data_IF_727760906177
#
_entry.id   IF_727760906177
#
_cell.length_a   1.000
_cell.length_b   1.000
_cell.length_c   1.000
_cell.angle_alpha   90.00
_cell.angle_beta   90.00
_cell.angle_gamma   90.00
#
_symmetry.space_group_name_H-M   'P 1'
#
loop_
_entity.id
_entity.type
_entity.pdbx_description
1 polymer ?
#
# COMPACT_ATOMS: atom_id res chain seq x y z
N UNK A 1 21.79 9.23 5.01
CA UNK A 1 22.05 9.32 6.77
C UNK A 1 21.21 10.07 7.10
N UNK A 2 20.65 9.79 8.44
CA UNK A 2 19.67 10.98 8.80
C UNK A 2 20.35 12.06 8.91
N UNK A 3 21.27 12.09 9.92
CA UNK A 3 21.92 13.18 10.58
C UNK A 3 23.79 12.63 10.44
N UNK A 4 24.33 13.75 10.03
CA UNK A 4 25.69 13.72 10.12
C UNK A 4 26.35 14.38 11.62
N UNK A 5 27.05 13.82 12.52
CA UNK A 5 27.14 14.16 13.67
C UNK A 5 28.13 15.60 13.65
N UNK A 6 28.23 16.52 14.18
CA UNK A 6 29.22 17.60 13.93
C UNK A 6 30.31 17.36 14.50
N UNK A 7 30.87 16.09 15.13
CA UNK A 7 32.10 15.90 15.61
C UNK A 7 32.63 14.71 14.41
N UNK A 8 31.68 14.39 13.19
CA UNK A 8 32.34 13.18 12.30
C UNK A 8 33.97 14.19 11.68
N UNK A 9 34.15 15.14 11.74
CA UNK A 9 35.52 15.29 11.25
C UNK A 9 36.01 16.38 12.55
N UNK A 10 37.19 16.16 13.05
CA UNK A 10 38.12 16.77 14.17
C UNK A 10 39.67 16.01 14.01
N UNK A 11 40.30 16.49 15.38
CA UNK A 11 41.82 15.81 15.55
C UNK A 11 41.53 14.83 17.12
N UNK A 12 42.13 14.48 16.61
CA UNK A 12 43.09 13.00 17.96
C UNK A 12 43.31 13.93 19.08
N UNK A 13 42.71 13.42 20.05
CA UNK A 13 42.63 14.00 21.39
C UNK A 13 43.17 12.80 22.53
N UNK A 14 43.54 12.56 23.78
CA UNK A 14 43.88 11.86 24.44
C UNK A 14 43.26 11.26 25.43
N UNK A 15 41.52 11.67 24.46
CA UNK A 15 40.33 11.81 25.65
C UNK A 15 39.02 10.36 24.76
N UNK A 16 38.63 9.56 24.84
CA UNK A 16 37.95 8.98 24.08
C UNK A 16 36.66 9.48 23.22
N UNK A 17 36.52 9.49 22.10
CA UNK A 17 35.37 10.13 21.30
C UNK A 17 34.82 9.31 20.46
N UNK A 18 33.46 9.33 20.49
CA UNK A 18 32.20 8.44 19.90
C UNK A 18 31.30 9.55 18.93
N UNK A 19 31.57 8.99 17.94
CA UNK A 19 30.61 9.46 16.71
C UNK A 19 29.54 9.10 15.98
N UNK A 20 28.54 9.14 16.08
CA UNK A 20 27.29 8.38 16.11
C UNK A 20 26.84 8.77 15.08
N UNK A 21 26.58 7.91 13.78
CA UNK A 21 25.84 8.42 12.68
C UNK A 21 24.33 7.51 12.79
N UNK A 22 22.97 8.46 12.61
CA UNK A 22 22.10 7.35 12.57
C UNK A 22 21.38 7.51 11.20
N UNK A 23 20.85 6.30 10.95
CA UNK A 23 20.44 6.07 9.18
C UNK A 23 18.77 5.70 9.81
N UNK A 24 18.30 6.14 8.54
CA UNK A 24 16.60 6.14 8.29
C UNK A 24 16.56 5.35 6.93
N UNK A 25 15.50 3.89 7.20
CA UNK A 25 14.59 3.98 5.97
C UNK A 25 14.41 4.56 4.67
N UNK A 26 15.25 4.42 3.79
CA UNK A 26 13.92 5.10 2.61
C UNK A 26 12.93 5.20 2.45
N UNK A 27 12.31 6.31 1.69
CA UNK A 27 10.74 5.77 1.17
C UNK A 27 10.72 4.89 -0.01
N UNK A 28 10.00 4.21 0.27
CA UNK A 28 8.97 2.67 -0.44
C UNK A 28 8.85 3.44 -1.92
N UNK A 29 8.40 2.51 -3.02
CA UNK A 29 8.30 3.10 -3.86
C UNK A 29 6.76 2.74 -3.53
N UNK A 30 5.58 3.64 -4.24
CA UNK A 30 4.37 3.71 -3.97
C UNK A 30 3.48 2.43 -4.00
N UNK A 31 2.81 1.90 -3.55
CA UNK A 31 1.40 0.56 -3.53
C UNK A 31 0.07 1.13 -4.54
N UNK A 32 -0.26 0.45 -5.62
CA UNK A 32 -1.38 0.85 -6.26
C UNK A 32 -2.30 0.47 -5.91
N UNK A 33 -3.64 0.63 -5.55
CA UNK A 33 -5.23 0.17 -5.24
C UNK A 33 -5.86 0.12 -6.27
N UNK A 34 -6.12 -1.23 -7.15
CA UNK A 34 -7.28 -1.08 -8.05
C UNK A 34 -8.49 -1.63 -8.08
N UNK A 35 -9.24 -1.09 -8.03
CA UNK A 35 -11.33 -1.85 -7.59
C UNK A 35 -11.76 -2.13 -9.36
N UNK A 36 -11.39 -3.36 -9.83
CA UNK A 36 -12.05 -3.68 -11.57
C UNK A 36 -12.47 -4.78 -11.33
N UNK A 37 -13.89 -4.87 -12.20
CA UNK A 37 -14.17 -6.02 -12.63
C UNK A 37 -13.29 -7.57 -13.29
N UNK A 38 -14.13 -8.30 -13.88
CA UNK A 38 -13.58 -9.73 -14.79
C UNK A 38 -12.92 -9.04 -15.84
N UNK A 39 -13.24 -8.64 -16.04
CA UNK A 39 -12.34 -7.66 -17.66
C UNK A 39 -11.57 -6.69 -17.31
N UNK A 40 -11.44 -6.28 -16.16
CA UNK A 40 -9.93 -5.25 -15.88
C UNK A 40 -10.42 -3.86 -16.34
N UNK A 41 -11.36 -4.11 -16.45
CA UNK A 41 -12.46 -1.97 -16.26
C UNK A 41 -12.63 -1.53 -14.52
N UNK A 42 -12.14 -0.38 -14.74
CA UNK A 42 -11.65 0.52 -13.62
C UNK A 42 -13.28 0.44 -12.98
N UNK A 43 -13.37 0.11 -11.28
CA UNK A 43 -15.23 0.69 -11.30
C UNK A 43 -14.80 1.54 -10.27
N UNK A 44 -14.01 2.47 -9.96
CA UNK A 44 -13.41 3.05 -8.45
C UNK A 44 -11.96 3.71 -8.94
N UNK A 45 -12.01 5.02 -8.35
CA UNK A 45 -10.53 5.40 -8.52
C UNK A 45 -10.02 4.25 -7.81
N UNK A 46 -8.46 4.38 -8.44
CA UNK A 46 -7.25 3.38 -7.43
C UNK A 46 -6.98 4.25 -6.73
N UNK A 47 -6.47 4.02 -5.21
CA UNK A 47 -5.77 4.66 -4.23
C UNK A 47 -4.28 4.13 -4.32
N UNK A 48 -3.93 4.92 -3.72
CA UNK A 48 -2.40 5.25 -3.33
C UNK A 48 -1.26 4.90 -2.07
N UNK A 49 -0.97 3.79 -1.46
CA UNK A 49 -0.07 3.71 -0.34
C UNK A 49 0.95 4.30 -0.56
N UNK A 50 1.45 5.20 0.40
CA UNK A 50 3.13 5.20 0.48
C UNK A 50 3.90 5.43 1.68
N UNK A 51 4.84 4.51 1.99
CA UNK A 51 5.65 4.25 3.19
C UNK A 51 7.44 4.19 3.11
N UNK A 52 7.95 3.88 4.61
CA UNK A 52 9.25 3.75 4.26
C UNK A 52 9.48 1.99 3.99
N UNK A 53 10.38 2.09 3.12
CA UNK A 53 11.19 0.26 2.69
C UNK A 53 10.39 -0.46 4.15
N UNK A 54 10.40 -1.77 4.28
CA UNK A 54 9.52 -2.83 5.14
C UNK A 54 8.90 -2.50 6.19
N UNK A 55 8.07 -1.30 5.25
CA UNK A 55 7.20 -0.85 6.40
C UNK A 55 5.92 -1.82 5.88
N UNK A 56 4.97 -1.96 6.71
CA UNK A 56 3.93 -3.03 6.68
C UNK A 56 2.40 -2.32 5.68
N UNK A 57 2.16 -2.55 5.32
CA UNK A 57 0.85 -1.70 4.28
C UNK A 57 -0.23 -3.21 4.39
N UNK A 58 -1.67 -2.47 4.74
CA UNK A 58 -2.75 -3.01 4.17
C UNK A 58 -3.94 -2.58 3.63
N UNK A 59 -4.88 -2.67 2.47
CA UNK A 59 -5.42 -2.39 1.71
C UNK A 59 -6.65 -3.32 2.21
N UNK A 60 -7.60 -2.43 1.40
CA UNK A 60 -9.02 -3.23 1.58
C UNK A 60 -10.19 -2.82 0.25
N UNK A 61 -10.79 -4.06 0.49
CA UNK A 61 -11.51 -3.43 -1.00
C UNK A 61 -12.96 -2.18 -0.94
N UNK A 62 -13.12 -1.38 -1.58
CA UNK A 62 -14.17 -0.40 -1.57
C UNK A 62 -15.42 -1.42 -1.63
N UNK A 63 -16.59 -0.69 -0.96
CA UNK A 63 -18.04 -1.19 -0.86
C UNK A 63 -18.42 -0.22 -2.40
N UNK A 64 -18.60 -0.90 -3.34
CA UNK A 64 -19.54 0.04 -4.41
C UNK A 64 -20.94 -0.66 -5.03
N UNK A 65 -21.42 -0.12 -5.11
CA UNK A 65 -22.99 -0.05 -5.35
C UNK A 65 -23.66 -1.08 -6.67
N UNK A 66 -24.35 -2.34 -6.60
CA UNK A 66 -24.39 -3.10 -6.94
C UNK A 66 -23.24 -3.85 -7.88
N UNK A 67 -22.06 -3.90 -6.82
CA UNK A 67 -20.96 -4.99 -6.75
C UNK A 67 -20.65 -5.97 -6.03
N UNK A 68 -20.57 -6.93 -5.85
CA UNK A 68 -19.55 -7.50 -4.70
C UNK A 68 -18.20 -8.28 -5.44
N UNK A 69 -17.39 -8.07 -3.93
CA UNK A 69 -15.93 -8.36 -4.06
C UNK A 69 -15.89 -10.27 -4.05
N UNK A 70 -15.37 -10.64 -5.75
CA UNK A 70 -15.02 -11.82 -6.61
C UNK A 70 -13.82 -12.08 -5.42
N UNK A 71 -12.57 -11.11 -5.66
CA UNK A 71 -11.41 -11.35 -5.40
C UNK A 71 -10.88 -10.43 -4.49
N UNK A 72 -10.49 -10.96 -3.12
CA UNK A 72 -9.03 -10.14 -2.65
C UNK A 72 -7.96 -10.83 -3.30
N UNK A 73 -6.68 -9.83 -3.59
CA UNK A 73 -5.45 -10.45 -3.98
C UNK A 73 -4.94 -10.53 -2.53
N UNK A 74 -3.82 -11.69 -2.52
CA UNK A 74 -2.88 -12.43 -1.77
C UNK A 74 -2.43 -11.20 -1.50
N UNK A 75 -1.80 -10.44 -2.24
CA UNK A 75 -0.65 -9.09 -1.53
C UNK A 75 -1.61 -7.68 -1.17
N UNK A 76 -2.94 -7.83 -0.76
CA UNK A 76 -3.66 -6.96 -0.17
C UNK A 76 -2.77 -6.22 1.41
N UNK A 77 -2.08 -7.37 1.89
CA UNK A 77 -1.19 -7.15 2.65
C UNK A 77 0.12 -7.06 2.16
N UNK A 78 1.51 -6.38 3.18
CA UNK A 78 2.62 -6.66 2.45
C UNK A 78 3.22 -5.66 3.50
N UNK A 79 4.44 -5.45 2.78
CA UNK A 79 5.52 -4.49 2.99
C UNK A 79 5.85 -3.66 1.89
N UNK A 80 6.33 -2.25 1.88
CA UNK A 80 6.75 -1.81 0.79
C UNK A 80 8.41 -2.24 0.37
N UNK A 81 8.43 -2.01 -0.98
CA UNK A 81 9.48 -2.07 -1.39
C UNK A 81 10.18 -1.16 -2.60
N UNK A 82 11.61 -1.33 -2.96
CA UNK A 82 12.13 -0.15 -4.05
C UNK A 82 11.32 -0.60 -5.13
N UNK A 83 10.76 -1.32 -5.12
CA UNK A 83 9.54 -1.47 -6.52
C UNK A 83 8.12 -1.08 -6.41
N UNK A 84 7.84 -0.60 -7.65
CA UNK A 84 6.19 -0.25 -7.57
C UNK A 84 5.24 -1.30 -7.29
N UNK A 85 4.21 -1.74 -6.38
CA UNK A 85 3.45 -2.60 -6.64
C UNK A 85 1.79 -2.59 -6.70
N UNK A 86 1.44 -3.21 -7.28
CA UNK A 86 -0.27 -3.50 -7.49
C UNK A 86 -1.07 -4.21 -6.86
N UNK A 87 -1.85 -3.80 -6.30
CA UNK A 87 -3.03 -4.67 -5.50
C UNK A 87 -4.50 -4.63 -6.33
N UNK A 88 -4.77 -5.50 -6.83
CA UNK A 88 -6.20 -5.76 -7.32
C UNK A 88 -7.33 -6.73 -6.63
N UNK A 89 -8.07 -5.55 -6.49
CA UNK A 89 -9.69 -6.11 -5.80
C UNK A 89 -10.51 -6.75 -7.42
N UNK A 90 -10.77 -7.62 -7.58
CA UNK A 90 -11.62 -7.92 -8.70
C UNK A 90 -13.34 -8.04 -8.32
N UNK A 91 -13.69 -7.49 -8.85
CA UNK A 91 -15.54 -7.58 -8.65
C UNK A 91 -16.27 -8.60 -9.85
N UNK A 92 -17.56 -8.69 -8.96
CA UNK A 92 -18.55 -8.99 -9.93
C UNK A 92 -19.95 -8.54 -9.71
N UNK A 93 -21.00 -7.94 -10.64
CA UNK A 93 -21.86 -7.56 -10.70
C UNK A 93 -22.96 -8.42 -9.62
N UNK A 94 -23.62 -7.88 -8.20
CA UNK A 94 -24.24 -8.27 -7.52
C UNK A 94 -25.27 -8.79 -7.99
N UNK A 95 -25.94 -10.27 -8.43
CA UNK A 95 -26.83 -10.35 -8.85
C UNK A 95 -28.25 -9.73 -8.21
N UNK A 96 -29.00 -9.22 -8.81
CA UNK A 96 -30.40 -8.66 -8.76
C UNK A 96 -31.42 -9.35 -7.59
N UNK A 97 -32.21 -8.37 -6.75
CA UNK A 97 -33.20 -9.12 -6.13
C UNK A 97 -34.33 -9.73 -7.26
N UNK A 98 -34.48 -10.70 -6.91
CA UNK A 98 -35.59 -11.23 -7.65
C UNK A 98 -37.07 -10.68 -7.32
N UNK A 99 -37.40 -9.94 -9.17
CA UNK A 99 -38.50 -9.15 -8.93
C UNK A 99 -39.55 -10.15 -8.83
N UNK A 100 -40.66 -10.35 -7.47
CA UNK A 100 -41.93 -10.88 -7.15
C UNK A 100 -42.82 -10.51 -7.95
N UNK A 101 -43.52 -11.14 -8.94
CA UNK A 101 -44.82 -10.35 -9.27
C UNK A 101 -46.08 -11.21 -8.50
N UNK A 102 -46.78 -10.26 -8.40
CA UNK A 102 -48.35 -11.13 -7.13
C UNK A 102 -49.20 -10.46 -8.12
N UNK A 103 -49.89 -11.29 -8.85
CA UNK A 103 -51.49 -11.33 -9.44
C UNK A 103 -52.45 -11.58 -8.09
N UNK A 104 -53.41 -10.08 -8.59
CA UNK A 104 -54.66 -10.30 -7.30
C UNK A 104 -55.41 -11.06 -8.35
#
# INVERSE_FOLDING_TARGET
VKTTPTNATGVFTNANQTVTYVYEKADGAPVTVKYVDADGNELATSDTLNGKIDAPYQSTAKSLSGWTVKTTPANATGVFTNANQTVTYVYEKAGGAPVTVKYV
#
